data_IF_471352377091
#
_entry.id   IF_471352377091
#
_cell.length_a   1.000
_cell.length_b   1.000
_cell.length_c   1.000
_cell.angle_alpha   90.00
_cell.angle_beta   90.00
_cell.angle_gamma   90.00
#
_symmetry.space_group_name_H-M   'P 1'
#
loop_
_entity.id
_entity.type
_entity.pdbx_description
1 polymer ?
#
# COMPACT_ATOMS: atom_id res chain seq x y z
N UNK A 1 -0.71 14.53 4.21
CA UNK A 1 -0.79 14.16 4.41
C UNK A 1 -0.87 12.64 5.01
N UNK A 2 -0.60 11.89 5.33
CA UNK A 2 -1.34 10.78 6.17
C UNK A 2 0.33 9.25 5.47
N UNK A 3 0.84 10.24 5.04
CA UNK A 3 2.31 9.52 4.29
C UNK A 3 3.10 8.36 5.33
N UNK A 4 2.78 8.69 6.57
CA UNK A 4 3.80 7.80 7.84
C UNK A 4 2.75 6.90 8.72
N UNK A 5 2.19 6.74 8.68
CA UNK A 5 1.13 5.78 8.98
C UNK A 5 1.46 5.28 10.25
N UNK A 6 3.07 4.32 10.11
CA UNK A 6 3.54 4.31 10.85
C UNK A 6 4.66 4.96 12.03
N UNK A 7 5.10 6.38 11.44
CA UNK A 7 5.52 7.31 12.30
C UNK A 7 4.78 8.07 13.05
N UNK A 8 3.41 8.64 12.57
CA UNK A 8 2.71 9.84 13.14
C UNK A 8 2.19 9.13 14.17
N UNK A 9 1.82 10.53 15.37
CA UNK A 9 1.00 9.81 16.35
C UNK A 9 -0.27 9.44 16.08
N UNK A 10 -0.56 8.44 16.16
CA UNK A 10 -1.44 7.48 15.52
C UNK A 10 -2.85 8.21 15.67
N UNK A 11 -2.67 8.95 17.21
CA UNK A 11 -4.01 9.30 17.81
C UNK A 11 -5.04 10.88 16.90
N UNK A 12 -3.89 11.38 16.58
CA UNK A 12 -4.15 12.65 15.82
C UNK A 12 -4.47 11.97 14.54
N UNK A 13 -3.79 11.14 13.65
CA UNK A 13 -4.17 11.19 12.68
C UNK A 13 -5.72 10.35 12.59
N UNK A 14 -5.78 9.42 13.53
CA UNK A 14 -7.17 8.97 13.73
C UNK A 14 -8.33 9.72 14.26
N UNK A 15 -7.96 10.69 14.71
CA UNK A 15 -9.24 11.65 14.99
C UNK A 15 -9.51 12.40 14.20
N UNK A 16 -8.40 12.61 13.24
CA UNK A 16 -9.21 13.56 12.23
C UNK A 16 -9.23 12.76 10.79
N UNK A 17 -9.52 10.87 11.16
CA UNK A 17 -9.82 11.02 10.28
C UNK A 17 -11.43 10.25 10.69
N UNK A 18 -11.65 9.95 11.86
CA UNK A 18 -12.91 9.94 12.49
C UNK A 18 -13.88 11.19 11.93
N UNK A 19 -13.08 12.40 12.03
CA UNK A 19 -14.23 13.67 12.28
C UNK A 19 -14.35 13.58 10.47
N UNK A 20 -13.79 13.48 9.00
CA UNK A 20 -13.86 13.11 8.10
C UNK A 20 -15.21 12.01 7.89
N UNK A 21 -15.07 10.83 8.68
CA UNK A 21 -16.02 9.97 8.68
C UNK A 21 -17.52 10.22 9.00
N UNK A 22 -17.41 11.19 10.22
CA UNK A 22 -18.45 12.09 10.88
C UNK A 22 -18.96 12.73 9.82
N UNK A 23 -18.11 13.74 8.85
CA UNK A 23 -19.02 14.42 8.42
C UNK A 23 -19.03 14.17 6.92
N UNK A 24 -19.39 12.41 6.68
CA UNK A 24 -20.06 12.26 5.31
C UNK A 24 -18.96 11.39 4.60
N UNK A 25 -17.71 10.66 5.03
CA UNK A 25 -16.98 9.93 4.14
C UNK A 25 -17.26 8.74 4.45
N UNK A 26 -17.62 7.72 3.32
CA UNK A 26 -18.71 6.80 2.81
C UNK A 26 -17.34 5.77 2.60
N UNK A 27 -16.02 5.92 2.13
CA UNK A 27 -15.15 5.01 1.75
C UNK A 27 -13.68 5.84 2.65
N UNK A 28 -13.01 5.25 2.66
CA UNK A 28 -11.64 5.85 2.86
C UNK A 28 -10.12 4.76 2.04
N UNK A 29 -9.37 5.88 1.61
CA UNK A 29 -8.25 4.80 0.89
C UNK A 29 -6.98 4.98 1.69
N UNK A 30 -6.62 3.90 1.66
CA UNK A 30 -4.95 4.07 2.97
C UNK A 30 -4.06 4.79 1.72
N UNK A 31 -3.32 5.12 2.25
CA UNK A 31 -1.64 6.00 1.72
C UNK A 31 -0.96 4.47 1.46
N UNK A 32 -0.46 4.23 0.39
CA UNK A 32 0.62 3.50 -0.11
C UNK A 32 1.36 2.47 0.86
N UNK A 33 2.02 1.74 1.14
CA UNK A 33 2.37 1.25 2.33
C UNK A 33 3.22 -0.16 1.72
N UNK A 34 4.44 -0.74 1.92
CA UNK A 34 4.95 -2.39 1.16
C UNK A 34 5.18 -3.36 2.57
N UNK A 35 4.39 -2.56 4.09
CA UNK A 35 4.80 -3.56 4.39
C UNK A 35 2.91 -3.43 5.57
N UNK A 36 2.35 -5.13 4.94
CA UNK A 36 1.56 -5.27 4.87
C UNK A 36 0.93 -4.89 6.93
N UNK A 37 1.44 -5.54 7.64
CA UNK A 37 1.36 -5.33 9.14
C UNK A 37 1.13 -4.24 9.38
N UNK A 38 1.38 -2.54 9.07
CA UNK A 38 1.08 -1.41 9.23
C UNK A 38 -0.15 -1.57 8.93
N UNK A 39 -0.82 -1.64 8.16
CA UNK A 39 -2.07 -1.31 6.88
C UNK A 39 -3.08 -2.42 8.52
N UNK A 40 -2.25 -3.65 8.82
CA UNK A 40 -3.36 -4.74 9.77
C UNK A 40 -3.54 -3.58 11.28
N UNK A 41 -2.51 -3.01 11.68
CA UNK A 41 -2.35 -2.41 13.10
C UNK A 41 -3.25 -0.83 12.48
N UNK A 42 -3.07 -0.32 11.17
CA UNK A 42 -3.76 0.89 11.07
C UNK A 42 -5.13 0.52 11.59
N UNK A 43 -6.11 -0.76 10.77
CA UNK A 43 -7.24 -1.00 10.33
C UNK A 43 -7.73 -1.37 11.73
N UNK A 44 -7.38 -2.16 12.82
CA UNK A 44 -7.46 -2.55 13.81
C UNK A 44 -7.72 -1.01 14.88
N UNK A 45 -6.78 0.05 14.82
CA UNK A 45 -6.87 0.78 15.79
C UNK A 45 -8.34 1.58 14.99
N UNK A 46 -8.71 1.48 13.90
CA UNK A 46 -9.44 2.44 13.24
C UNK A 46 -10.72 2.35 13.63
N UNK A 47 -10.85 0.77 13.82
CA UNK A 47 -11.90 -0.07 14.46
C UNK A 47 -12.19 0.27 15.46
N UNK A 48 -11.08 0.47 16.22
CA UNK A 48 -11.18 0.67 17.40
C UNK A 48 -11.29 2.20 18.17
N UNK A 49 -10.98 3.11 17.15
CA UNK A 49 -11.75 4.58 17.30
C UNK A 49 -13.20 4.98 16.77
N UNK A 50 -13.78 3.50 16.55
CA UNK A 50 -15.73 3.60 15.90
C UNK A 50 -15.17 4.10 14.48
N UNK A 51 -14.46 4.05 13.94
CA UNK A 51 -14.22 4.41 12.45
C UNK A 51 -14.53 2.94 11.49
N UNK A 52 -16.35 2.74 11.09
CA UNK A 52 -16.78 1.39 10.68
C UNK A 52 -17.00 1.56 9.26
N UNK A 53 -16.49 2.80 8.14
CA UNK A 53 -16.53 2.57 7.05
C UNK A 53 -15.48 1.79 6.43
N UNK A 54 -15.77 1.49 4.99
CA UNK A 54 -14.95 0.16 3.92
C UNK A 54 -13.47 1.35 4.07
N UNK A 55 -12.05 0.56 3.93
CA UNK A 55 -11.01 1.22 4.09
C UNK A 55 -9.86 0.08 2.88
N UNK A 56 -9.67 0.16 1.63
CA UNK A 56 -9.06 0.38 0.47
C UNK A 56 -7.80 0.51 1.09
N UNK A 57 -7.23 -0.38 0.69
CA UNK A 57 -5.65 -1.00 1.11
C UNK A 57 -5.01 -0.03 -0.44
N UNK A 58 -3.94 0.90 -0.07
CA UNK A 58 -3.57 1.43 -1.26
C UNK A 58 -2.22 0.74 -2.08
N UNK A 59 -2.10 -0.06 -2.88
CA UNK A 59 -0.77 -0.72 -3.28
C UNK A 59 -0.33 0.39 -4.55
N UNK A 60 0.92 0.60 -4.59
CA UNK A 60 1.79 1.00 -5.05
C UNK A 60 3.01 -0.01 -5.83
N UNK A 61 2.51 -0.76 -7.11
CA UNK A 61 3.76 -1.24 -7.67
C UNK A 61 4.78 -0.18 -7.77
N UNK A 62 6.24 -0.86 -7.83
CA UNK A 62 7.46 0.02 -7.99
C UNK A 62 8.19 -0.88 -9.24
N UNK A 63 7.99 -0.12 -10.15
CA UNK A 63 8.40 -0.63 -11.59
C UNK A 63 10.05 0.38 -12.23
N UNK A 64 10.53 0.99 -11.15
CA UNK A 64 11.49 1.78 -11.54
C UNK A 64 12.30 2.82 -10.68
N UNK A 65 14.15 2.97 -10.96
CA UNK A 65 14.61 3.30 -10.15
C UNK A 65 14.04 5.41 -9.51
N UNK A 66 13.61 5.57 -10.53
CA UNK A 66 13.18 6.80 -9.73
C UNK A 66 11.72 6.83 -8.56
N UNK A 67 10.81 5.54 -8.77
CA UNK A 67 10.19 5.55 -8.10
C UNK A 67 11.22 4.99 -6.55
N UNK A 68 11.55 4.01 -6.54
CA UNK A 68 12.68 3.95 -5.43
C UNK A 68 12.92 5.16 -4.93
N UNK A 69 14.14 5.95 -5.58
CA UNK A 69 14.30 7.09 -4.85
C UNK A 69 13.20 7.92 -4.53
N UNK A 70 12.04 8.01 -4.83
CA UNK A 70 10.98 8.64 -4.17
C UNK A 70 10.27 7.82 -2.81
N UNK A 71 10.25 6.56 -2.96
CA UNK A 71 9.56 5.82 -1.77
C UNK A 71 10.70 5.63 -0.50
N UNK A 72 12.28 5.66 -0.82
CA UNK A 72 13.05 5.97 0.29
C UNK A 72 13.07 7.74 1.18
N UNK A 73 12.89 8.53 0.02
CA UNK A 73 12.70 9.13 0.72
C UNK A 73 11.58 9.89 2.01
N UNK A 74 10.26 9.34 1.22
CA UNK A 74 9.33 9.76 1.57
C UNK A 74 8.35 8.13 2.43
N UNK A 75 8.88 7.04 2.84
CA UNK A 75 8.86 6.29 3.31
C UNK A 75 10.26 5.81 4.47
N UNK A 76 11.61 6.48 4.25
CA UNK A 76 12.69 6.26 4.83
C UNK A 76 12.66 4.68 5.31
N UNK A 77 12.61 4.34 6.95
CA UNK A 77 13.37 3.67 7.87
C UNK A 77 11.90 2.23 7.57
N UNK A 78 10.24 2.54 7.18
CA UNK A 78 9.63 1.70 7.29
C UNK A 78 9.45 0.67 6.05
N UNK A 79 10.21 1.09 5.12
CA UNK A 79 10.92 -0.12 4.09
C UNK A 79 11.03 -1.78 4.60
N UNK A 80 10.42 -2.57 4.26
CA UNK A 80 10.84 -3.83 4.99
C UNK A 80 12.11 -4.36 4.14
N UNK A 81 13.08 -5.04 5.13
CA UNK A 81 13.73 -5.67 4.55
C UNK A 81 13.91 -6.74 3.22
N UNK A 82 12.99 -7.16 3.10
CA UNK A 82 12.69 -7.99 1.72
C UNK A 82 12.80 -7.10 0.55
N UNK A 83 11.72 -6.08 0.90
CA UNK A 83 11.67 -5.10 -0.05
C UNK A 83 13.08 -4.09 -0.82
N UNK A 84 13.92 -3.85 0.34
CA UNK A 84 14.97 -3.33 0.15
C UNK A 84 16.24 -3.84 -0.68
N UNK A 85 15.79 -5.18 -0.33
CA UNK A 85 16.81 -6.29 -0.83
C UNK A 85 16.76 -6.70 -2.36
N UNK A 86 15.57 -6.49 -2.69
CA UNK A 86 14.57 -6.92 -3.95
C UNK A 86 15.24 -5.77 -4.94
N UNK A 87 15.26 -4.41 -4.65
CA UNK A 87 15.17 -3.12 -5.14
C UNK A 87 17.27 -2.91 -5.32
N UNK A 88 17.86 -3.18 -4.38
CA UNK A 88 19.40 -3.26 -4.17
C UNK A 88 19.29 -4.35 -5.41
N UNK A 89 18.63 -5.70 -5.50
CA UNK A 89 19.29 -6.74 -6.57
C UNK A 89 19.16 -6.55 -8.07
N UNK A 90 18.39 -5.56 -8.08
CA UNK A 90 17.65 -5.21 -9.43
C UNK A 90 17.91 -3.83 -10.09
N UNK A 91 18.33 -3.19 -9.32
CA UNK A 91 18.53 -1.45 -9.50
C UNK A 91 19.14 -1.12 -10.88
N UNK A 92 19.93 -2.06 -11.35
CA UNK A 92 20.71 -1.39 -12.92
C UNK A 92 20.12 -2.45 -13.85
N UNK A 93 19.36 -3.70 -13.52
CA UNK A 93 18.16 -4.01 -14.63
C UNK A 93 17.04 -3.58 -14.49
N UNK A 94 16.64 -2.79 -15.96
CA UNK A 94 14.81 -1.90 -15.80
C UNK A 94 13.94 -3.16 -15.95
N UNK A 95 14.14 -4.27 -16.47
CA UNK A 95 13.14 -5.21 -16.75
C UNK A 95 13.13 -5.70 -15.80
N UNK A 96 13.94 -6.42 -14.96
CA UNK A 96 14.16 -7.28 -13.94
C UNK A 96 13.43 -6.55 -12.23
N UNK A 97 13.90 -5.47 -12.49
CA UNK A 97 13.00 -4.44 -11.64
C UNK A 97 11.93 -4.21 -11.58
N UNK A 98 11.36 -3.94 -12.80
CA UNK A 98 10.01 -4.11 -13.11
C UNK A 98 8.84 -5.05 -12.99
N UNK A 99 9.55 -6.12 -12.92
CA UNK A 99 8.94 -7.88 -13.06
C UNK A 99 8.81 -8.02 -11.47
N UNK A 100 10.38 -7.73 -11.26
CA UNK A 100 10.12 -7.80 -9.10
C UNK A 100 9.26 -7.04 -8.51
N UNK A 101 9.06 -5.49 -8.45
CA UNK A 101 8.20 -4.85 -8.27
C UNK A 101 6.66 -5.10 -8.43
N UNK A 102 6.34 -5.10 -9.79
CA UNK A 102 5.26 -6.01 -9.90
C UNK A 102 4.65 -7.31 -9.05
N UNK A 103 5.85 -8.25 -9.11
CA UNK A 103 5.67 -9.52 -8.14
C UNK A 103 5.31 -8.92 -6.38
N UNK A 104 6.30 -8.45 -6.15
CA UNK A 104 6.31 -7.91 -4.89
C UNK A 104 4.76 -7.08 -4.77
N UNK A 105 4.14 -6.30 -5.92
CA UNK A 105 2.82 -5.95 -5.43
C UNK A 105 1.47 -6.72 -5.48
N UNK A 106 2.27 -8.19 -6.27
CA UNK A 106 0.83 -9.31 -6.12
C UNK A 106 0.94 -10.33 -4.83
N UNK A 107 2.47 -10.22 -4.31
CA UNK A 107 2.24 -10.80 -3.31
C UNK A 107 1.57 -10.48 -1.95
N UNK A 108 1.70 -8.50 -1.76
CA UNK A 108 0.95 -7.97 -0.72
C UNK A 108 -0.37 -8.22 -0.82
N UNK A 109 -0.90 -8.13 -2.23
CA UNK A 109 -2.52 -8.03 -2.74
C UNK A 109 -3.05 -9.66 -2.17
N UNK A 110 -2.25 -10.33 -2.14
CA UNK A 110 -2.26 -12.29 -2.35
C UNK A 110 -2.47 -12.03 -0.07
N UNK A 111 -1.55 -11.78 0.28
CA UNK A 111 -1.67 -11.69 1.96
C UNK A 111 -3.00 -10.84 2.07
N UNK A 112 -3.57 -9.56 2.00
CA UNK A 112 -4.35 -8.86 1.91
C UNK A 112 -5.98 -9.28 1.78
N UNK A 113 -6.11 -9.74 0.82
CA UNK A 113 -6.94 -10.92 0.32
C UNK A 113 -7.20 -11.71 1.34
N UNK A 114 -6.09 -12.37 1.71
CA UNK A 114 -6.39 -13.10 2.39
C UNK A 114 -6.66 -13.08 3.76
N UNK A 115 -6.41 -12.16 4.34
CA UNK A 115 -6.82 -11.36 5.75
C UNK A 115 -8.31 -10.89 5.19
N UNK A 116 -8.87 -10.96 4.01
CA UNK A 116 -10.50 -10.64 3.88
C UNK A 116 -10.20 -8.80 4.30
N UNK A 117 -9.06 -8.24 3.52
CA UNK A 117 -9.22 -6.97 3.22
C UNK A 117 -10.49 -6.29 2.75
N UNK A 118 -11.33 -5.00 2.72
CA UNK A 118 -12.49 -4.71 2.61
C UNK A 118 -12.02 -4.28 0.36
N UNK A 119 -11.16 -3.74 -0.12
CA UNK A 119 -10.77 -3.47 -0.99
C UNK A 119 -9.48 -3.34 -1.10
N UNK A 120 -9.20 -2.96 -2.91
CA UNK A 120 -8.14 -2.82 -2.77
C UNK A 120 -7.54 -1.42 -3.92
N UNK A 121 -7.12 -0.48 -3.57
CA UNK A 121 -6.35 0.42 -4.51
C UNK A 121 -5.37 0.57 -5.12
N UNK A 122 -5.14 0.18 -6.56
CA UNK A 122 -3.35 0.27 -6.95
C UNK A 122 -3.54 1.75 -7.58
N UNK A 123 -2.51 1.88 -7.10
CA UNK A 123 -1.63 3.39 -7.61
C UNK A 123 -0.96 2.60 -8.85
N UNK A 124 -1.44 2.99 -10.51
CA UNK A 124 -1.03 2.70 -11.53
C UNK A 124 -0.39 3.70 -12.46
N UNK A 125 0.11 4.61 -11.15
CA UNK A 125 0.30 6.18 -11.89
C UNK A 125 0.43 5.79 -13.55
N UNK A 126 -1.09 5.78 -14.40
CA UNK A 126 -1.30 5.71 -15.01
C UNK A 126 -0.36 4.62 -16.39
N UNK A 127 -0.23 3.71 -15.90
CA UNK A 127 0.11 2.53 -16.68
C UNK A 127 -0.89 1.38 -16.97
N UNK A 128 -1.24 1.30 -17.77
CA UNK A 128 -2.21 0.34 -17.52
C UNK A 128 -1.59 -1.15 -18.09
N UNK A 129 -0.44 -1.20 -18.52
CA UNK A 129 0.31 -2.47 -18.94
C UNK A 129 0.86 -2.88 -17.03
N UNK A 130 1.14 -2.40 -16.35
CA UNK A 130 0.89 -2.49 -15.10
C UNK A 130 0.08 -3.17 -14.47
N UNK A 131 -1.02 -2.46 -14.45
CA UNK A 131 -2.12 -2.50 -13.98
C UNK A 131 -2.90 -3.86 -14.34
N UNK A 132 -3.24 -4.20 -15.74
CA UNK A 132 -3.13 -5.53 -16.55
C UNK A 132 -2.56 -6.48 -15.72
N UNK A 133 -1.48 -6.38 -15.85
CA UNK A 133 -0.29 -7.37 -15.39
C UNK A 133 -0.66 -8.29 -13.71
N UNK A 134 -1.02 -7.28 -12.80
CA UNK A 134 -1.14 -7.17 -11.55
C UNK A 134 -2.61 -8.30 -11.43
N UNK A 135 -3.57 -6.99 -12.31
CA UNK A 135 -4.57 -7.95 -12.16
C UNK A 135 -5.08 -9.31 -12.60
N UNK A 136 -4.03 -9.17 -13.82
CA UNK A 136 -3.98 -11.32 -14.18
C UNK A 136 -3.04 -11.94 -13.45
N UNK A 137 -2.91 -11.42 -12.46
CA UNK A 137 -2.54 -12.10 -11.90
C UNK A 137 -2.96 -12.35 -10.11
N UNK A 138 -4.12 -11.71 -10.05
CA UNK A 138 -5.26 -11.90 -8.83
C UNK A 138 -6.68 -11.87 -8.87
N UNK A 139 -6.78 -11.84 -10.64
CA UNK A 139 -8.47 -11.95 -10.61
C UNK A 139 -9.04 -13.69 -10.04
N UNK A 140 -8.31 -14.35 -10.07
CA UNK A 140 -9.19 -15.38 -9.78
C UNK A 140 -8.92 -15.51 -8.29
N UNK A 141 -8.78 -14.72 -7.55
CA UNK A 141 -8.90 -14.60 -6.00
C UNK A 141 -10.26 -13.19 -5.60
N UNK A 142 -10.47 -12.72 -6.74
CA UNK A 142 -11.58 -11.69 -6.57
C UNK A 142 -12.96 -12.33 -6.48
#
# INVERSE_FOLDING_TARGET
>A
TGVQTCALPIYRLLKNLKIKVDAGASHLVSQLFFDNSCYYDFEKRARAAGIDVPIAAGIMPVTNKKQIERMVTMCGASLPSKFVKMMQKYENDPEALKSAGIAYAIDQIVDLISNDVQGIHLYAMNNPAVASRIYNGIKDLL
#
